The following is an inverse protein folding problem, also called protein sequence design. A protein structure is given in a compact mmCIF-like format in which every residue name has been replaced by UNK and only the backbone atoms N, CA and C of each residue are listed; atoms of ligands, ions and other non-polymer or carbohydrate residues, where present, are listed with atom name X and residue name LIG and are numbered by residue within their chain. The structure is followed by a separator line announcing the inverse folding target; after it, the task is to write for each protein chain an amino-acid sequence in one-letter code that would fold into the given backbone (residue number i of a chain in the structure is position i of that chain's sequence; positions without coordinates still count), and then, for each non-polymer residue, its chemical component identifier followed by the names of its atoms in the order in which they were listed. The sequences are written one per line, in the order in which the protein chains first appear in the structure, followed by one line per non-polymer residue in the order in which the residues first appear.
data_IF_212193441926
#
_entry.id   IF_212193441926
#
_cell.length_a   1.000
_cell.length_b   1.000
_cell.length_c   1.000
_cell.angle_alpha   90.00
_cell.angle_beta   90.00
_cell.angle_gamma   90.00
#
_symmetry.space_group_name_H-M   'P 1'
#
loop_
_entity.id
_entity.type
_entity.pdbx_description
1 polymer ?
#
# COMPACT_ATOMS: atom_id res chain seq x y z
N UNK A 1 34.92 38.52 36.47
CA UNK A 1 33.66 38.75 35.53
C UNK A 1 33.40 37.98 34.43
N UNK A 2 34.81 37.47 33.55
CA UNK A 2 35.31 36.42 32.58
C UNK A 2 34.69 35.14 32.53
N UNK A 3 34.81 34.45 33.70
CA UNK A 3 34.77 33.13 34.00
C UNK A 3 32.83 32.60 34.02
N UNK A 4 32.00 33.52 34.34
CA UNK A 4 30.47 33.51 34.53
C UNK A 4 30.26 33.68 33.12
N UNK A 5 30.45 34.11 32.22
CA UNK A 5 30.35 34.50 30.62
C UNK A 5 30.80 32.91 30.15
N UNK A 6 31.91 32.64 30.23
CA UNK A 6 32.21 31.43 29.84
C UNK A 6 31.70 29.87 30.12
N UNK A 7 31.42 29.87 31.11
CA UNK A 7 30.71 28.58 31.64
C UNK A 7 29.12 28.78 31.12
N UNK A 8 28.27 29.68 30.58
CA UNK A 8 27.04 30.08 30.53
C UNK A 8 27.54 29.73 28.93
N UNK A 9 28.43 30.16 28.24
CA UNK A 9 28.81 29.28 27.24
C UNK A 9 29.07 28.36 26.34
N UNK A 10 29.88 27.45 27.26
CA UNK A 10 29.87 26.05 27.46
C UNK A 10 28.23 25.40 27.52
N UNK A 11 27.68 25.46 28.54
CA UNK A 11 26.36 25.03 28.72
C UNK A 11 25.51 25.13 27.70
N UNK A 12 25.13 26.43 27.10
CA UNK A 12 24.49 26.99 26.05
C UNK A 12 24.69 25.71 24.60
N UNK A 13 26.18 25.40 24.68
CA UNK A 13 26.58 25.16 23.27
C UNK A 13 26.69 23.06 23.71
N UNK A 14 26.68 23.15 24.89
CA UNK A 14 25.95 21.61 25.13
C UNK A 14 24.65 21.35 24.83
N UNK A 15 23.95 22.43 25.50
CA UNK A 15 22.36 22.05 25.40
C UNK A 15 22.01 22.04 23.69
N UNK A 16 22.72 22.76 23.21
CA UNK A 16 22.38 23.31 21.70
C UNK A 16 23.07 21.66 20.77
N UNK A 17 24.12 21.15 21.28
CA UNK A 17 24.51 20.08 20.67
C UNK A 17 23.75 18.72 21.21
N UNK A 18 23.10 18.62 21.99
CA UNK A 18 22.41 17.91 23.14
C UNK A 18 21.22 17.93 22.18
N UNK A 19 20.23 18.82 22.10
CA UNK A 19 19.21 18.94 21.42
C UNK A 19 19.13 18.53 19.72
N UNK A 20 20.49 18.87 18.85
CA UNK A 20 20.74 18.53 17.83
C UNK A 20 20.84 17.28 17.42
N UNK A 21 21.38 16.64 18.44
CA UNK A 21 21.70 14.53 18.84
C UNK A 21 20.31 14.15 18.74
N UNK A 22 19.60 14.80 19.73
CA UNK A 22 18.12 14.13 19.61
C UNK A 22 17.45 14.14 18.78
N UNK A 23 17.41 15.65 17.52
CA UNK A 23 16.60 15.59 16.78
C UNK A 23 17.30 14.05 15.55
N UNK A 24 18.35 14.43 15.32
CA UNK A 24 18.92 13.69 14.70
C UNK A 24 18.79 12.09 14.80
N UNK A 25 18.21 11.44 15.85
CA UNK A 25 18.60 10.40 16.54
C UNK A 25 16.84 9.84 16.22
N UNK A 26 15.93 11.18 16.36
CA UNK A 26 14.46 10.84 16.16
C UNK A 26 14.17 10.48 14.76
N UNK A 27 15.25 11.80 13.95
CA UNK A 27 14.76 11.75 12.52
C UNK A 27 15.34 10.35 11.73
N UNK A 28 16.16 9.97 12.55
CA UNK A 28 17.13 8.58 11.90
C UNK A 28 15.86 7.06 12.01
N UNK A 29 15.43 7.28 13.29
CA UNK A 29 14.33 6.28 13.56
C UNK A 29 13.06 6.62 12.94
N UNK A 30 12.54 7.45 12.79
CA UNK A 30 11.57 7.85 11.65
C UNK A 30 11.95 7.06 10.65
N UNK A 31 12.89 7.29 9.91
CA UNK A 31 13.57 6.62 8.61
C UNK A 31 13.19 5.11 8.54
N UNK A 32 14.01 4.72 9.92
CA UNK A 32 14.09 2.83 9.76
C UNK A 32 12.87 2.64 10.19
N UNK A 33 11.72 3.04 11.13
CA UNK A 33 10.58 2.57 10.85
C UNK A 33 9.63 2.62 9.65
N UNK A 34 9.64 3.47 8.90
CA UNK A 34 9.25 3.86 7.79
C UNK A 34 9.62 2.87 6.88
N UNK A 35 11.06 2.60 6.34
CA UNK A 35 11.35 1.63 5.80
C UNK A 35 10.64 0.05 6.36
N UNK A 36 10.64 -0.36 7.27
CA UNK A 36 10.39 -1.33 8.15
C UNK A 36 8.84 -1.47 7.44
N UNK A 37 8.52 -0.25 7.98
CA UNK A 37 6.72 -0.31 7.75
C UNK A 37 6.53 -0.67 6.04
N UNK A 38 6.99 0.10 5.18
CA UNK A 38 7.02 0.02 3.71
C UNK A 38 7.29 -1.06 3.34
N UNK A 39 8.44 -1.81 3.61
CA UNK A 39 8.45 -3.53 3.62
C UNK A 39 7.77 -4.09 4.01
N UNK A 40 6.87 -4.18 5.17
CA UNK A 40 5.77 -5.27 5.29
C UNK A 40 4.42 -4.79 4.56
N UNK A 41 4.26 -3.30 4.10
CA UNK A 41 2.82 -3.40 3.03
C UNK A 41 3.48 -3.80 1.74
N UNK A 42 4.56 -4.06 1.00
CA UNK A 42 4.96 -4.68 0.18
C UNK A 42 4.72 -6.05 -0.05
N UNK A 43 5.40 -6.18 0.67
CA UNK A 43 5.14 -7.96 1.29
C UNK A 43 3.78 -8.48 1.49
N UNK A 44 2.74 -7.32 1.92
CA UNK A 44 1.36 -7.51 1.71
C UNK A 44 0.86 -7.64 0.50
N UNK A 45 1.16 -6.80 -0.63
CA UNK A 45 0.97 -6.42 -2.02
C UNK A 45 1.44 -7.92 -2.55
N UNK A 46 2.30 -8.15 -2.36
CA UNK A 46 3.14 -9.42 -3.06
C UNK A 46 2.18 -10.26 -3.17
N UNK A 47 2.04 -10.75 -1.75
CA UNK A 47 1.13 -11.88 -1.01
C UNK A 47 -0.03 -11.31 -1.94
N UNK A 48 -0.83 -10.59 -1.83
CA UNK A 48 -2.33 -10.32 -2.51
C UNK A 48 -1.80 -10.45 -4.18
N UNK A 49 -0.86 -9.81 -4.49
CA UNK A 49 -0.95 -10.52 -6.28
C UNK A 49 -0.56 -11.71 -6.11
N UNK A 50 0.05 -12.14 -5.37
CA UNK A 50 0.12 -13.85 -5.84
C UNK A 50 -1.46 -14.50 -5.77
N UNK A 51 -1.87 -14.83 -4.52
CA UNK A 51 -3.43 -14.82 -4.42
C UNK A 51 -4.24 -14.50 -5.54
N UNK A 52 -4.12 -13.02 -6.09
CA UNK A 52 -5.07 -13.30 -7.30
C UNK A 52 -4.54 -13.88 -8.47
N UNK A 53 -3.09 -13.85 -8.69
CA UNK A 53 -2.47 -14.62 -10.08
C UNK A 53 -2.66 -16.02 -9.74
N UNK A 54 -3.08 -16.62 -8.62
CA UNK A 54 -3.45 -18.42 -8.62
C UNK A 54 -4.94 -18.32 -8.51
N UNK A 55 -5.33 -17.71 -8.35
CA UNK A 55 -6.88 -18.05 -7.85
C UNK A 55 -7.72 -18.18 -6.61
N UNK A 56 -6.61 -18.08 -5.48
CA UNK A 56 -6.68 -18.00 -4.30
C UNK A 56 -7.93 -17.54 -3.89
N UNK A 57 -7.98 -16.04 -4.33
CA UNK A 57 -9.02 -14.98 -3.57
C UNK A 57 -10.01 -14.60 -5.20
N UNK A 58 -10.65 -14.07 -5.14
CA UNK A 58 -11.77 -13.63 -6.10
C UNK A 58 -11.59 -12.24 -6.52
N UNK A 59 -10.92 -11.65 -7.58
CA UNK A 59 -10.54 -10.76 -8.34
C UNK A 59 -11.05 -9.18 -7.70
N UNK A 60 -12.19 -9.14 -7.02
CA UNK A 60 -12.61 -7.93 -6.77
C UNK A 60 -12.20 -7.93 -5.26
N UNK A 61 -12.43 -8.75 -4.24
CA UNK A 61 -11.60 -8.86 -3.54
C UNK A 61 -10.19 -8.51 -3.34
N UNK A 62 -9.73 -8.82 -4.27
CA UNK A 62 -8.02 -8.73 -4.22
C UNK A 62 -8.15 -7.38 -4.97
N UNK A 63 -8.21 -6.75 -5.71
CA UNK A 63 -8.45 -5.18 -5.98
C UNK A 63 -8.48 -4.47 -5.26
N UNK A 64 -9.73 -4.74 -4.32
CA UNK A 64 -10.29 -3.83 -3.43
C UNK A 64 -9.06 -3.60 -2.45
N UNK A 65 -8.16 -5.16 -1.91
CA UNK A 65 -6.83 -4.98 -1.19
C UNK A 65 -6.29 -4.15 -1.51
N UNK A 66 -5.84 -3.92 -2.87
CA UNK A 66 -4.71 -3.07 -3.64
C UNK A 66 -5.14 -1.61 -3.37
N UNK A 67 -6.49 -1.42 -3.51
CA UNK A 67 -6.89 -0.03 -3.09
C UNK A 67 -6.62 0.67 -1.87
N UNK A 68 -6.37 -0.31 -1.05
CA UNK A 68 -5.37 0.31 0.27
C UNK A 68 -4.04 0.03 0.33
N UNK A 69 -3.64 -1.35 -0.31
CA UNK A 69 -1.89 -1.37 0.15
C UNK A 69 -1.01 -0.24 -0.66
N UNK A 70 -2.08 -0.18 -2.09
CA UNK A 70 -0.51 0.82 -3.03
C UNK A 70 -0.50 2.41 -2.45
N UNK A 71 -1.69 2.82 -1.65
CA UNK A 71 -1.26 4.41 -1.47
C UNK A 71 -0.62 3.96 -0.39
N UNK A 72 -0.83 3.56 0.97
CA UNK A 72 0.22 3.71 2.14
C UNK A 72 1.36 3.01 1.71
N UNK A 73 1.91 2.37 0.78
CA UNK A 73 3.03 2.24 0.28
C UNK A 73 3.43 3.55 -0.53
N UNK A 74 2.84 4.52 -1.14
CA UNK A 74 3.46 5.69 -2.22
C UNK A 74 3.36 7.14 -0.96
N UNK A 75 2.60 6.64 -0.13
CA UNK A 75 2.80 7.65 0.90
C UNK A 75 4.16 7.47 2.17
N UNK A 76 4.54 6.29 2.16
CA UNK A 76 5.96 6.52 2.72
C UNK A 76 7.26 6.93 1.57
N UNK A 77 7.16 6.38 0.17
CA UNK A 77 8.09 5.79 -0.67
C UNK A 77 7.31 5.57 -2.17
N UNK A 78 7.23 5.73 -3.06
CA UNK A 78 7.16 6.12 -4.63
C UNK A 78 7.35 4.66 -5.31
N UNK A 79 6.78 4.22 -5.66
CA UNK A 79 6.77 2.75 -6.47
C UNK A 79 7.66 3.20 -7.96
N UNK A 80 8.79 3.40 -7.94
CA UNK A 80 9.22 3.43 -8.82
C UNK A 80 8.91 2.66 -10.39
N UNK A 81 8.82 3.10 -11.43
CA UNK A 81 8.40 2.22 -12.83
C UNK A 81 7.73 0.92 -12.32
N UNK A 82 6.39 1.19 -11.61
CA UNK A 82 5.59 0.45 -12.13
C UNK A 82 4.05 1.22 -11.90
N UNK A 83 3.56 1.10 -12.92
CA UNK A 83 1.92 1.98 -13.22
C UNK A 83 0.97 0.79 -12.53
N UNK A 84 0.37 0.69 -11.16
CA UNK A 84 -0.61 0.41 -10.35
C UNK A 84 -2.13 0.74 -10.17
N UNK A 85 -2.20 1.86 -11.41
CA UNK A 85 -3.78 2.47 -11.40
C UNK A 85 -5.08 1.43 -12.35
N UNK A 86 -3.99 0.24 -12.59
CA UNK A 86 -5.28 -0.72 -13.22
C UNK A 86 -6.44 -0.89 -12.01
N UNK A 87 -5.84 -1.34 -10.94
CA UNK A 87 -6.41 -1.67 -9.89
C UNK A 87 -7.69 -0.86 -8.83
N UNK A 88 -7.27 0.42 -9.19
CA UNK A 88 -8.41 1.04 -9.04
C UNK A 88 -9.28 1.65 -9.70
N UNK A 89 -8.95 1.87 -11.30
CA UNK A 89 -9.63 1.83 -12.51
C UNK A 89 -10.37 0.87 -12.03
N UNK A 90 -10.47 -0.54 -12.17
CA UNK A 90 -11.30 -1.02 -11.96
C UNK A 90 -12.15 -1.39 -10.73
N UNK A 91 -11.88 -0.96 -9.86
CA UNK A 91 -12.17 -0.62 -8.20
C UNK A 91 -13.63 -0.44 -8.53
N UNK A 92 -13.21 0.97 -9.14
CA UNK A 92 -14.54 2.21 -9.15
C UNK A 92 -15.01 1.86 -10.63
N UNK A 93 -15.46 1.29 -11.19
CA UNK A 93 -15.97 0.68 -11.91
C UNK A 93 -17.03 -0.65 -11.91
N UNK A 94 -16.47 -1.28 -10.75
CA UNK A 94 -17.17 -2.36 -10.01
C UNK A 94 -17.99 -1.94 -9.03
N UNK A 95 -16.87 -0.68 -7.69
CA UNK A 95 -17.48 -0.34 -6.25
C UNK A 95 -19.25 -0.56 -6.08
N UNK A 96 -19.92 -0.02 -7.30
CA UNK A 96 -21.27 0.33 -6.90
C UNK A 96 -22.57 -1.23 -6.98
N UNK A 97 -21.68 -2.50 -7.52
CA UNK A 97 -22.30 -3.08 -7.78
C UNK A 97 -22.48 -4.21 -6.54
N UNK A 98 -23.46 -4.69 -6.10
CA UNK A 98 -23.82 -5.63 -4.73
C UNK A 98 -22.64 -7.06 -5.35
N UNK A 99 -21.81 -7.00 -4.43
CA UNK A 99 -20.62 -8.42 -4.90
C UNK A 99 -20.79 -9.40 -3.73
N UNK A 100 -21.06 -8.51 -2.46
CA UNK A 100 -21.13 -9.82 -0.89
C UNK A 100 -22.15 -9.91 -0.61
N UNK A 101 -22.07 -9.27 0.86
CA UNK A 101 -23.24 -9.57 2.17
C UNK A 101 -24.46 -8.29 1.03
N UNK A 102 -24.40 -7.55 0.64
CA UNK A 102 -25.24 -6.37 0.18
C UNK A 102 -26.21 -7.22 -1.01
N UNK A 103 -25.95 -8.49 -1.69
CA UNK A 103 -26.76 -8.90 -2.53
C UNK A 103 -28.21 -9.55 -1.75
N UNK A 104 -28.31 -10.06 -0.70
CA UNK A 104 -29.15 -10.43 0.38
C UNK A 104 -30.46 -9.18 0.26
N UNK A 105 -30.14 -8.34 -0.19
CA UNK A 105 -31.18 -7.45 -0.01
C UNK A 105 -31.80 -7.12 -1.60
N UNK A 106 -31.10 -7.52 -2.61
CA UNK A 106 -31.82 -7.61 -3.81
C UNK A 106 -32.86 -9.24 -4.62
N UNK A 107 -33.74 -8.87 -5.38
CA UNK A 107 -34.20 -9.88 -5.63
C UNK A 107 -33.61 -10.25 -6.79
N UNK A 108 -33.73 -11.54 -6.73
CA UNK A 108 -33.06 -12.24 -8.57
C UNK A 108 -32.81 -11.68 -9.85
N UNK A 109 -33.89 -10.93 -9.88
CA UNK A 109 -34.04 -10.77 -11.19
C UNK A 109 -33.01 -9.45 -11.57
N UNK A 110 -33.25 -8.52 -10.59
CA UNK A 110 -32.08 -7.17 -10.45
C UNK A 110 -30.78 -8.29 -10.45
N UNK A 111 -30.42 -8.71 -9.31
CA UNK A 111 -29.53 -9.08 -9.21
C UNK A 111 -28.74 -9.65 -10.73
N UNK A 112 -29.36 -10.60 -11.95
CA UNK A 112 -29.19 -11.22 -12.97
C UNK A 112 -28.85 -9.93 -13.99
N UNK A 113 -29.77 -8.88 -13.88
CA UNK A 113 -28.87 -7.53 -14.87
C UNK A 113 -27.97 -7.39 -14.17
N UNK A 114 -27.51 -6.92 -13.30
CA UNK A 114 -26.18 -6.46 -12.48
C UNK A 114 -25.08 -7.00 -12.81
N UNK A 115 -25.21 -8.56 -12.63
CA UNK A 115 -24.48 -9.39 -12.83
C UNK A 115 -23.64 -9.56 -14.41
N UNK A 116 -24.61 -9.42 -15.00
CA UNK A 116 -24.25 -9.31 -16.92
C UNK A 116 -23.55 -8.13 -16.86
N UNK A 117 -23.73 -6.93 -16.88
CA UNK A 117 -23.01 -5.89 -16.65
C UNK A 117 -21.69 -5.65 -15.71
N UNK A 118 -21.56 -6.23 -15.04
CA UNK A 118 -20.48 -6.71 -13.90
C UNK A 118 -19.31 -7.63 -14.70
N UNK A 119 -20.20 -9.02 -15.10
CA UNK A 119 -19.28 -9.72 -16.24
C UNK A 119 -18.66 -8.96 -17.56
N UNK A 120 -19.12 -7.71 -18.14
CA UNK A 120 -18.79 -7.06 -18.96
C UNK A 120 -17.13 -6.17 -18.52
N UNK A 121 -17.37 -5.60 -17.08
CA UNK A 121 -16.18 -4.75 -16.53
C UNK A 121 -15.17 -5.82 -16.08
N UNK A 122 -14.79 -6.94 -16.06
CA UNK A 122 -14.65 -8.04 -15.47
C UNK A 122 -13.74 -8.37 -16.97
N UNK A 123 -14.53 -8.51 -17.66
CA UNK A 123 -13.56 -9.20 -18.93
C UNK A 123 -12.86 -8.21 -19.45
N UNK A 124 -12.99 -7.13 -19.28
CA UNK A 124 -12.34 -6.31 -19.46
C UNK A 124 -11.07 -5.83 -19.23
N UNK A 125 -10.88 -5.95 -17.71
CA UNK A 125 -9.86 -5.90 -16.49
C UNK A 125 -9.15 -7.20 -16.26
N UNK A 126 -9.50 -8.31 -16.44
CA UNK A 126 -9.41 -9.61 -15.89
C UNK A 126 -7.75 -9.38 -16.62
N UNK A 127 -7.31 -9.34 -17.74
CA UNK A 127 -6.19 -9.66 -18.36
C UNK A 127 -5.01 -8.96 -17.76
N UNK A 128 -5.06 -7.29 -17.78
CA UNK A 128 -4.98 -6.02 -17.43
C UNK A 128 -4.35 -6.45 -16.10
N UNK A 129 -5.30 -6.73 -15.00
CA UNK A 129 -4.68 -7.06 -13.70
C UNK A 129 -4.00 -8.27 -13.80
N UNK A 130 -4.03 -9.72 -14.25
CA UNK A 130 -3.36 -10.59 -14.08
C UNK A 130 -1.94 -10.10 -14.45
N UNK A 131 -1.72 -9.46 -15.60
CA UNK A 131 -0.46 -9.03 -16.11
C UNK A 131 0.29 -7.81 -15.16
N UNK A 132 -0.39 -7.15 -14.22
CA UNK A 132 0.28 -6.68 -13.25
C UNK A 132 0.07 -7.32 -12.29
N UNK A 133 -0.65 -8.13 -11.98
CA UNK A 133 -0.31 -8.80 -10.93
C UNK A 133 1.39 -9.65 -10.85
N UNK A 134 1.77 -10.44 -12.02
CA UNK A 134 2.82 -10.67 -12.72
C UNK A 134 4.04 -9.35 -12.40
N UNK A 135 3.83 -8.61 -13.07
CA UNK A 135 5.00 -7.36 -13.06
C UNK A 135 5.28 -7.40 -11.40
N UNK A 136 4.34 -7.57 -10.45
CA UNK A 136 4.19 -7.21 -8.84
C UNK A 136 5.23 -8.09 -8.41
N UNK A 137 4.75 -9.62 -8.82
CA UNK A 137 5.76 -10.40 -8.63
C UNK A 137 6.80 -10.66 -8.96
N UNK A 138 7.36 -10.16 -9.82
CA UNK A 138 8.74 -10.29 -10.33
C UNK A 138 9.52 -9.35 -10.10
N UNK A 139 9.28 -8.14 -9.84
CA UNK A 139 9.57 -6.99 -9.15
C UNK A 139 9.92 -7.13 -7.92
N UNK A 140 8.96 -7.55 -7.42
CA UNK A 140 9.15 -7.76 -5.38
C UNK A 140 9.65 -8.85 -4.60
N UNK A 141 9.26 -10.55 -6.06
CA UNK A 141 9.79 -11.36 -5.66
C UNK A 141 11.03 -11.92 -4.97
N UNK A 142 11.58 -10.90 -4.80
CA UNK A 142 13.11 -10.93 -4.23
C UNK A 142 12.64 -10.38 -2.45
N UNK A 143 11.70 -9.56 -2.18
CA UNK A 143 11.74 -9.65 -0.76
C UNK A 143 10.96 -11.11 -0.24
N UNK A 144 12.12 -12.23 0.19
CA UNK A 144 11.51 -13.01 0.88
C UNK A 144 10.49 -13.03 1.73
N UNK A 145 9.71 -14.14 2.40
CA UNK A 145 9.48 -14.09 3.16
C UNK A 145 10.21 -14.54 4.26
N UNK A 146 11.13 -13.78 4.81
CA UNK A 146 11.68 -14.28 6.40
C UNK A 146 10.46 -13.84 6.82
N UNK A 147 9.79 -15.41 7.59
CA UNK A 147 8.92 -15.26 8.87
C UNK A 147 9.76 -14.83 10.10
#
# INVERSE_FOLDING_TARGET
MKIVEQIKTYFFKTIKFGFKIHNKVEEQKSTEFDRVKRIRLIKKMLSNAIAINTNQIDIHKGCYKMTYLIPAIQEIEFLDNINLEIFENYYDDFMSYPIWEERKYYNKEYLAKLDNELNIIDQKYKQPIFDKCAEIIEKFGYIKNGC
#
